data_IF_854461336585
#
_entry.id   IF_854461336585
#
_cell.length_a   1.000
_cell.length_b   1.000
_cell.length_c   1.000
_cell.angle_alpha   90.00
_cell.angle_beta   90.00
_cell.angle_gamma   90.00
#
_symmetry.space_group_name_H-M   'P 1'
#
loop_
_entity.id
_entity.type
_entity.pdbx_description
1 polymer ?
#
# COMPACT_ATOMS: atom_id res chain seq x y z
N UNK A 1 -35.15 -33.21 -3.74
CA UNK A 1 -33.77 -33.56 -3.54
C UNK A 1 -32.90 -31.45 -4.03
N UNK A 2 -32.40 -30.94 -2.31
CA UNK A 2 -32.18 -29.60 -2.73
C UNK A 2 -30.26 -29.72 -2.99
N UNK A 3 -29.15 -29.91 -4.07
CA UNK A 3 -28.14 -29.72 -4.13
C UNK A 3 -27.27 -28.29 -3.44
N UNK A 4 -28.38 -27.58 -2.85
CA UNK A 4 -27.62 -26.15 -2.58
C UNK A 4 -26.69 -25.95 -1.62
N UNK A 5 -26.78 -27.44 -0.54
CA UNK A 5 -26.33 -27.42 0.86
C UNK A 5 -24.75 -27.30 1.06
N UNK A 6 -23.86 -27.97 -0.03
CA UNK A 6 -22.14 -28.04 0.01
C UNK A 6 -21.68 -27.61 -0.27
N UNK A 7 -21.49 -26.94 -1.46
CA UNK A 7 -20.64 -25.63 -2.00
C UNK A 7 -20.68 -24.48 -1.45
N UNK A 8 -21.68 -24.13 -0.42
CA UNK A 8 -21.90 -22.35 0.28
C UNK A 8 -21.37 -23.22 1.88
N UNK A 9 -21.32 -24.22 2.22
CA UNK A 9 -20.60 -24.63 3.29
C UNK A 9 -19.01 -25.00 3.38
N UNK A 10 -18.37 -25.40 1.77
CA UNK A 10 -17.22 -25.11 1.47
C UNK A 10 -16.49 -23.90 1.49
N UNK A 11 -17.04 -22.89 1.18
CA UNK A 11 -17.02 -21.80 0.72
C UNK A 11 -16.84 -20.71 2.22
N UNK A 12 -17.35 -21.17 3.21
CA UNK A 12 -17.65 -20.68 4.36
C UNK A 12 -16.41 -20.66 5.78
N UNK A 13 -16.08 -22.46 5.41
CA UNK A 13 -15.15 -23.57 5.87
C UNK A 13 -13.56 -23.48 5.72
N UNK A 14 -13.42 -22.61 4.14
CA UNK A 14 -12.16 -21.68 4.06
C UNK A 14 -11.75 -20.67 4.90
N UNK A 15 -11.37 -21.17 6.01
CA UNK A 15 -10.21 -20.35 7.00
C UNK A 15 -9.27 -19.40 5.56
N UNK A 16 -9.97 -18.21 5.95
CA UNK A 16 -8.68 -17.14 5.15
C UNK A 16 -6.74 -17.69 5.17
N UNK A 17 -6.75 -18.26 4.40
CA UNK A 17 -5.50 -18.84 4.38
C UNK A 17 -4.32 -17.62 5.29
N UNK A 18 -3.72 -17.69 6.32
CA UNK A 18 -2.77 -16.92 6.54
C UNK A 18 -1.52 -16.96 6.25
N UNK A 19 -1.51 -15.87 4.78
CA UNK A 19 -0.65 -15.61 4.70
C UNK A 19 0.93 -15.24 5.24
N UNK A 20 1.66 -16.19 5.92
CA UNK A 20 2.47 -15.53 6.81
C UNK A 20 3.57 -15.07 6.10
N UNK A 21 4.56 -14.71 6.11
CA UNK A 21 6.01 -13.81 5.42
C UNK A 21 6.48 -14.92 4.58
N UNK A 22 7.08 -16.03 5.35
CA UNK A 22 7.05 -17.52 4.51
C UNK A 22 6.65 -18.11 3.20
N UNK A 23 5.39 -17.87 3.50
CA UNK A 23 4.37 -18.28 1.91
C UNK A 23 4.29 -17.11 1.42
N UNK A 24 4.79 -16.06 1.18
CA UNK A 24 4.88 -15.58 -0.39
C UNK A 24 6.18 -15.38 -1.17
N UNK A 25 6.06 -16.11 -1.73
CA UNK A 25 6.92 -15.95 -3.07
C UNK A 25 7.15 -14.62 -3.94
N UNK A 26 6.83 -13.65 -3.11
CA UNK A 26 6.42 -12.12 -3.30
C UNK A 26 7.77 -11.53 -3.90
N UNK A 27 9.00 -12.74 -4.07
CA UNK A 27 10.55 -12.34 -4.49
C UNK A 27 10.22 -12.29 -6.25
N UNK A 28 8.79 -12.63 -7.12
CA UNK A 28 8.34 -12.57 -8.26
C UNK A 28 7.81 -11.35 -8.74
N UNK A 29 7.69 -10.26 -8.06
CA UNK A 29 6.97 -9.06 -8.74
C UNK A 29 8.20 -8.52 -9.89
N UNK A 30 7.53 -8.03 -10.63
CA UNK A 30 8.01 -8.30 -12.16
C UNK A 30 9.25 -6.98 -11.92
N UNK A 31 10.11 -7.60 -12.37
CA UNK A 31 11.41 -6.71 -12.45
C UNK A 31 11.53 -6.27 -13.75
N UNK A 32 11.65 -4.27 -13.98
CA UNK A 32 11.81 -3.99 -14.69
C UNK A 32 11.37 -2.18 -14.01
N UNK A 33 11.02 -1.26 -14.57
CA UNK A 33 10.57 -0.03 -14.60
C UNK A 33 9.11 0.00 -14.25
N UNK A 34 8.92 0.99 -13.33
CA UNK A 34 7.26 1.41 -12.98
C UNK A 34 6.85 1.75 -14.40
N UNK A 35 5.75 0.87 -14.90
CA UNK A 35 4.91 1.21 -15.72
C UNK A 35 3.78 2.41 -15.76
N UNK A 36 3.71 2.47 -15.12
CA UNK A 36 2.21 3.64 -15.03
C UNK A 36 2.52 4.59 -14.08
N UNK A 37 3.59 4.95 -13.98
CA UNK A 37 3.83 6.14 -13.19
C UNK A 37 3.19 7.32 -13.44
N UNK A 38 2.51 8.66 -12.69
CA UNK A 38 1.93 9.63 -13.42
C UNK A 38 3.15 10.78 -14.04
N UNK A 39 2.66 11.27 -15.36
CA UNK A 39 3.50 12.35 -15.97
C UNK A 39 3.95 13.84 -14.77
N UNK A 40 4.73 13.76 -14.84
CA UNK A 40 5.18 15.20 -14.12
C UNK A 40 4.29 16.29 -14.48
N UNK A 41 3.83 16.50 -15.75
CA UNK A 41 3.08 17.46 -16.21
C UNK A 41 1.41 17.05 -15.07
N UNK A 42 0.95 16.12 -15.43
CA UNK A 42 -0.02 15.14 -14.30
C UNK A 42 0.39 15.88 -12.92
N UNK A 43 1.28 15.08 -12.14
CA UNK A 43 1.88 15.44 -10.55
C UNK A 43 1.68 17.52 -10.49
N UNK A 44 2.27 18.06 -11.46
CA UNK A 44 2.44 19.37 -11.27
C UNK A 44 0.88 20.14 -11.22
N UNK A 45 -0.20 19.08 -11.96
CA UNK A 45 -1.41 19.82 -12.48
C UNK A 45 -1.95 19.08 -10.44
N UNK A 46 -1.74 18.03 -10.16
CA UNK A 46 -1.79 17.76 -8.55
C UNK A 46 -1.87 18.29 -7.88
N UNK A 47 -0.42 19.04 -7.73
CA UNK A 47 -0.12 19.65 -6.79
C UNK A 47 -0.54 21.04 -6.58
N UNK A 48 -1.23 21.60 -7.79
CA UNK A 48 -1.94 22.77 -7.94
C UNK A 48 -3.42 22.65 -7.12
N UNK A 49 -4.05 21.63 -7.32
CA UNK A 49 -5.30 21.21 -6.93
C UNK A 49 -5.23 21.70 -4.93
N UNK A 50 -4.29 21.88 -4.19
CA UNK A 50 -3.75 21.71 -2.60
C UNK A 50 -4.51 20.10 -2.38
N UNK A 51 -5.23 19.42 -2.78
CA UNK A 51 -6.19 17.96 -2.22
C UNK A 51 -4.91 17.58 -1.82
N UNK A 52 -5.16 17.27 -0.57
CA UNK A 52 -4.36 16.33 0.33
C UNK A 52 -4.52 14.80 0.05
N UNK A 53 -5.45 14.63 -0.07
CA UNK A 53 -6.27 13.17 -0.33
C UNK A 53 -5.78 12.87 -2.10
N UNK A 54 -5.83 13.94 -2.88
CA UNK A 54 -5.74 13.29 -4.21
C UNK A 54 -3.75 12.94 -4.31
N UNK A 55 -3.28 13.40 -3.58
CA UNK A 55 -1.88 12.78 -2.94
C UNK A 55 -1.83 11.85 -2.94
N UNK A 56 -2.65 11.24 -1.79
CA UNK A 56 -3.11 9.96 -1.20
C UNK A 56 -3.13 8.72 -2.08
N UNK A 57 -3.80 9.35 -2.63
CA UNK A 57 -4.69 8.64 -4.15
C UNK A 57 -3.79 7.73 -5.19
N UNK A 58 -3.18 9.15 -5.65
CA UNK A 58 -1.93 8.62 -6.38
C UNK A 58 -0.74 7.77 -6.25
N UNK A 59 -0.67 8.33 -4.69
CA UNK A 59 0.30 7.36 -4.14
C UNK A 59 0.11 5.85 -4.14
N UNK A 60 -1.12 5.52 -3.64
CA UNK A 60 -2.51 4.45 -3.74
C UNK A 60 -1.95 3.45 -5.03
N UNK A 61 -2.59 4.71 -6.01
CA UNK A 61 -2.47 3.92 -7.47
C UNK A 61 -1.09 3.47 -7.99
N UNK A 62 -0.16 4.16 -7.40
CA UNK A 62 1.19 3.50 -8.02
C UNK A 62 1.85 2.53 -7.19
N UNK A 63 1.61 2.21 -6.07
CA UNK A 63 1.87 0.90 -4.91
C UNK A 63 0.97 -0.09 -5.51
N UNK A 64 -0.34 0.03 -5.81
CA UNK A 64 -1.31 -0.91 -6.80
C UNK A 64 -0.50 -1.63 -7.56
N UNK A 65 -0.30 -0.93 -8.78
CA UNK A 65 0.59 -1.03 -10.17
C UNK A 65 1.97 -1.89 -9.87
N UNK A 66 2.80 -1.72 -8.54
CA UNK A 66 4.01 -2.15 -8.36
C UNK A 66 3.48 -3.42 -7.84
N UNK A 67 2.48 -3.72 -6.72
CA UNK A 67 1.78 -4.79 -6.43
C UNK A 67 1.51 -6.20 -7.21
N UNK A 68 1.53 -5.73 -8.69
CA UNK A 68 0.82 -7.08 -9.70
C UNK A 68 0.97 -7.94 -9.75
N UNK A 69 0.54 -8.92 -9.06
CA UNK A 69 0.47 -10.23 -8.67
C UNK A 69 0.26 -11.03 -10.17
N UNK A 70 0.48 -10.34 -11.45
CA UNK A 70 0.28 -11.08 -12.79
C UNK A 70 1.38 -12.10 -12.84
N UNK A 71 2.77 -11.63 -12.51
CA UNK A 71 4.05 -12.89 -12.56
C UNK A 71 4.13 -14.01 -12.24
N UNK A 72 2.92 -13.79 -11.06
CA UNK A 72 3.12 -15.65 -10.29
C UNK A 72 1.90 -16.76 -11.30
N UNK A 73 2.48 -17.65 -11.16
CA UNK A 73 2.08 -18.64 -12.15
C UNK A 73 0.68 -19.59 -11.38
N UNK A 74 1.06 -19.51 -9.95
CA UNK A 74 0.13 -20.27 -9.27
C UNK A 74 -1.74 -18.97 -9.11
N UNK A 75 -2.62 -19.99 -9.57
CA UNK A 75 -3.75 -19.41 -9.86
C UNK A 75 -4.42 -18.90 -8.38
N UNK A 76 -4.29 -19.70 -7.50
CA UNK A 76 -5.21 -19.68 -6.10
C UNK A 76 -4.02 -18.32 -5.74
N UNK A 77 -3.14 -18.66 -5.47
CA UNK A 77 -1.66 -17.66 -5.08
C UNK A 77 -1.99 -16.34 -5.51
N UNK A 78 -2.21 -15.93 -7.04
CA UNK A 78 -3.00 -14.91 -7.75
C UNK A 78 -3.85 -13.89 -7.08
N UNK A 79 -4.86 -14.85 -6.99
CA UNK A 79 -6.32 -14.60 -6.35
C UNK A 79 -6.23 -14.04 -4.51
N UNK A 80 -5.41 -14.62 -4.30
CA UNK A 80 -5.54 -13.99 -2.50
C UNK A 80 -4.31 -12.51 -2.59
N UNK A 81 -3.28 -12.71 -3.30
CA UNK A 81 -2.62 -11.73 -3.26
C UNK A 81 -3.45 -10.70 -3.55
N UNK A 82 -4.30 -10.66 -4.87
CA UNK A 82 -5.15 -9.43 -5.33
C UNK A 82 -6.09 -9.64 -4.06
N UNK A 83 -6.51 -10.52 -3.29
CA UNK A 83 -7.26 -10.11 -2.15
C UNK A 83 -6.67 -9.18 -1.16
N UNK A 84 -6.07 -9.43 -0.83
CA UNK A 84 -5.15 -8.74 -0.05
C UNK A 84 -4.85 -7.53 -0.72
N UNK A 85 -4.12 -7.42 -1.81
CA UNK A 85 -4.08 -5.93 -2.14
C UNK A 85 -5.10 -5.13 -2.64
N UNK A 86 -6.32 -6.10 -2.74
CA UNK A 86 -7.43 -4.67 -2.72
C UNK A 86 -8.18 -4.73 -1.49
N UNK A 87 -8.23 -5.22 -0.65
CA UNK A 87 -8.55 -4.84 0.38
C UNK A 87 -7.76 -3.34 0.90
N UNK A 88 -6.52 -2.75 0.51
CA UNK A 88 -6.12 -1.70 1.13
C UNK A 88 -5.39 -1.01 0.18
N UNK A 89 -5.43 -1.31 -0.92
CA UNK A 89 -4.71 -0.53 -1.97
C UNK A 89 -5.89 -0.79 -3.14
N UNK A 90 -7.34 -0.42 -3.10
CA UNK A 90 -8.52 -0.58 -4.06
C UNK A 90 -8.46 0.23 -5.61
N UNK A 91 -8.48 -0.32 -6.92
CA UNK A 91 -8.43 -0.14 -8.04
C UNK A 91 -8.89 1.46 -8.65
N UNK A 92 -10.20 2.05 -7.50
CA UNK A 92 -10.82 2.85 -8.21
C UNK A 92 -10.56 3.93 -6.98
N UNK A 93 -10.61 5.34 -7.83
CA UNK A 93 -10.12 6.46 -6.90
C UNK A 93 -10.98 6.99 -5.69
N UNK A 94 -12.28 6.75 -5.49
CA UNK A 94 -13.03 6.55 -4.98
C UNK A 94 -13.12 6.00 -3.71
N UNK A 95 -12.92 4.65 -3.92
CA UNK A 95 -12.61 3.77 -3.09
C UNK A 95 -11.54 3.92 -2.20
N UNK A 96 -10.50 4.36 -3.32
CA UNK A 96 -9.06 4.55 -2.33
C UNK A 96 -9.42 6.12 -1.42
N UNK A 97 -10.23 7.31 -1.82
CA UNK A 97 -10.62 8.04 -1.14
C UNK A 97 -11.39 7.66 -0.06
N UNK A 98 -12.16 6.11 0.17
CA UNK A 98 -13.12 5.71 1.49
C UNK A 98 -12.20 4.97 2.48
N UNK A 99 -11.17 4.44 1.53
CA UNK A 99 -9.94 3.60 2.24
C UNK A 99 -8.82 4.75 3.30
N UNK A 100 -8.38 5.55 2.74
CA UNK A 100 -7.88 6.99 3.29
C UNK A 100 -8.60 7.22 4.29
N UNK A 101 -9.82 7.66 4.43
CA UNK A 101 -10.74 8.20 5.51
C UNK A 101 -10.93 7.25 6.30
N UNK A 102 -11.38 5.71 5.71
CA UNK A 102 -10.98 4.96 7.13
C UNK A 102 -10.21 4.58 7.73
N UNK A 103 -8.76 5.35 7.54
CA UNK A 103 -7.41 5.26 8.18
C UNK A 103 -7.58 6.35 8.88
N UNK A 104 -7.80 7.65 8.22
CA UNK A 104 -7.54 8.86 9.33
C UNK A 104 -8.40 8.61 10.42
N UNK A 105 -9.89 8.04 10.37
CA UNK A 105 -10.82 7.99 11.34
C UNK A 105 -10.52 6.38 12.30
N UNK A 106 -9.81 5.78 12.25
CA UNK A 106 -9.34 4.93 12.99
C UNK A 106 -10.04 3.56 12.72
N UNK A 107 -11.38 3.55 11.75
CA UNK A 107 -11.80 2.33 11.35
C UNK A 107 -11.58 1.51 11.10
N UNK A 108 -9.77 1.40 10.25
CA UNK A 108 -9.23 0.52 9.58
C UNK A 108 -8.43 -0.68 10.58
N UNK A 109 -8.81 -0.62 11.99
CA UNK A 109 -8.45 -1.61 12.63
C UNK A 109 -8.90 -3.25 11.71
N UNK A 110 -9.41 -3.74 11.41
CA UNK A 110 -9.83 -4.91 10.41
C UNK A 110 -8.81 -5.41 9.58
N UNK A 111 -8.24 -4.31 9.12
CA UNK A 111 -7.42 -4.21 8.03
C UNK A 111 -5.66 -4.31 8.21
N UNK A 112 -5.17 -4.39 9.85
CA UNK A 112 -3.91 -4.08 10.05
C UNK A 112 -3.26 -5.37 9.88
N UNK A 113 -3.36 -6.88 9.66
CA UNK A 113 -2.89 -7.70 8.86
C UNK A 113 -2.69 -7.55 7.56
N UNK A 114 -3.69 -7.10 6.88
CA UNK A 114 -3.18 -7.30 4.74
C UNK A 114 -2.20 -5.67 5.49
N UNK A 115 -2.57 -4.90 5.93
CA UNK A 115 -1.60 -3.59 5.88
C UNK A 115 -0.16 -4.13 6.19
N UNK A 116 0.01 -4.67 7.40
CA UNK A 116 1.46 -5.17 7.72
C UNK A 116 1.97 -6.25 6.82
N UNK A 117 1.29 -6.88 6.07
CA UNK A 117 1.83 -7.73 5.13
C UNK A 117 2.04 -7.01 3.84
N UNK A 118 1.37 -6.20 3.61
CA UNK A 118 2.13 -4.90 2.41
C UNK A 118 3.18 -4.04 2.53
N UNK A 119 3.08 -3.70 3.72
CA UNK A 119 4.43 -3.03 4.36
C UNK A 119 5.92 -4.03 3.94
N UNK A 120 5.48 -5.45 4.63
CA UNK A 120 6.80 -6.28 4.60
C UNK A 120 6.86 -6.33 3.09
N UNK A 121 6.12 -6.63 2.52
CA UNK A 121 6.18 -6.87 0.84
C UNK A 121 7.36 -5.71 -0.08
N UNK A 122 6.62 -4.64 0.87
CA UNK A 122 6.84 -2.85 0.34
C UNK A 122 8.78 -2.64 0.82
N UNK A 123 9.53 -3.06 1.58
CA UNK A 123 10.65 -3.25 1.71
C UNK A 123 11.31 -3.93 1.24
N UNK A 124 11.11 -4.99 0.77
CA UNK A 124 11.98 -6.04 -0.22
C UNK A 124 11.35 -5.87 -1.83
N UNK A 125 10.33 -4.97 -1.82
CA UNK A 125 10.07 -5.10 -3.25
C UNK A 125 11.53 -4.10 -4.48
N UNK A 126 11.65 -5.21 -5.62
CA UNK A 126 12.57 -4.83 -6.41
C UNK A 126 12.52 -3.50 -6.65
N UNK A 127 11.31 -2.97 -6.85
CA UNK A 127 11.20 -1.76 -7.23
C UNK A 127 11.02 -0.14 -6.43
N UNK A 128 11.39 -0.66 -4.66
CA UNK A 128 11.38 -0.04 -4.03
C UNK A 128 11.82 1.43 -4.30
N UNK A 129 13.20 1.18 -4.22
CA UNK A 129 13.82 2.74 -4.98
C UNK A 129 13.19 3.48 -6.05
N UNK A 130 12.24 3.08 -6.95
CA UNK A 130 11.73 3.71 -7.57
C UNK A 130 10.60 4.25 -7.10
N UNK A 131 9.96 3.42 -6.36
CA UNK A 131 8.81 3.98 -5.71
C UNK A 131 9.01 5.50 -4.77
N UNK A 132 10.34 4.93 -3.73
CA UNK A 132 10.79 5.55 -3.04
C UNK A 132 10.92 7.15 -3.53
N UNK A 133 11.47 6.98 -4.61
CA UNK A 133 12.34 8.40 -5.40
C UNK A 133 10.45 9.10 -6.04
N UNK A 134 9.66 8.67 -6.44
CA UNK A 134 8.45 8.90 -6.77
C UNK A 134 7.91 9.72 -5.39
N UNK A 135 7.96 9.09 -4.40
CA UNK A 135 7.32 9.28 -2.74
C UNK A 135 7.87 10.46 -2.54
N UNK A 136 8.93 10.38 -2.93
CA UNK A 136 9.70 11.52 -2.03
C UNK A 136 9.80 13.11 -3.06
N UNK A 137 9.17 12.87 -4.26
CA UNK A 137 8.82 14.16 -5.08
C UNK A 137 7.75 14.34 -5.00
N UNK A 138 6.54 13.57 -4.14
CA UNK A 138 5.22 14.07 -3.94
C UNK A 138 5.09 14.51 -2.31
N UNK A 139 6.10 13.88 -1.72
CA UNK A 139 5.59 14.01 -0.18
C UNK A 139 7.06 15.33 0.50
N UNK A 140 8.09 15.29 0.14
CA UNK A 140 9.12 16.04 1.24
C UNK A 140 8.95 17.51 0.14
N UNK A 141 8.37 17.42 -0.37
CA UNK A 141 8.18 19.45 -1.07
C UNK A 141 7.22 19.75 0.47
N UNK A 142 7.99 21.25 0.73
CA UNK A 142 7.46 21.73 1.89
C UNK A 142 6.38 22.86 1.47
N UNK A 143 4.91 21.78 1.10
CA UNK A 143 3.73 22.48 1.06
C UNK A 143 2.85 21.87 1.70
N UNK A 144 1.38 22.57 2.35
CA UNK A 144 0.67 22.17 3.24
C UNK A 144 -0.27 20.82 2.81
N UNK A 145 -0.61 20.77 1.41
CA UNK A 145 -1.13 19.18 1.75
C UNK A 145 -0.35 17.96 1.54
N UNK A 146 1.02 18.13 1.51
CA UNK A 146 2.16 16.86 1.68
C UNK A 146 2.01 17.01 3.22
N UNK A 147 1.62 18.08 3.98
CA UNK A 147 1.80 17.47 5.48
C UNK A 147 0.27 17.04 6.11
N UNK A 148 -0.20 17.50 5.76
CA UNK A 148 -1.46 17.43 6.22
C UNK A 148 -1.65 15.56 5.85
N UNK A 149 -1.72 14.94 4.42
CA UNK A 149 -1.98 13.35 4.12
C UNK A 149 -0.85 12.94 4.61
N UNK A 150 0.09 13.45 4.56
CA UNK A 150 1.35 12.38 5.43
C UNK A 150 0.98 11.57 7.06
N UNK A 151 0.22 12.60 7.85
CA UNK A 151 -0.58 12.33 9.32
C UNK A 151 -1.64 11.28 8.68
N UNK A 152 -2.08 10.62 7.62
CA UNK A 152 -3.04 9.40 7.24
C UNK A 152 -2.07 8.51 7.62
N UNK A 153 -2.84 7.48 8.70
CA UNK A 153 -1.89 6.78 8.97
C UNK A 153 -1.40 5.57 8.10
N UNK A 154 -2.42 5.53 7.02
CA UNK A 154 -2.09 4.10 5.66
C UNK A 154 -0.84 4.94 4.83
N UNK A 155 -0.87 6.51 4.91
CA UNK A 155 0.18 7.49 3.62
C UNK A 155 1.52 7.11 4.89
N UNK A 156 1.15 7.33 5.66
CA UNK A 156 2.50 7.45 7.15
C UNK A 156 3.19 6.06 6.87
N UNK A 157 2.11 5.07 7.24
CA UNK A 157 3.18 3.41 7.28
C UNK A 157 3.64 2.99 5.69
N UNK A 158 3.15 3.27 4.40
CA UNK A 158 3.41 3.28 3.18
C UNK A 158 4.94 3.89 3.03
N UNK A 159 4.84 5.74 3.49
CA UNK A 159 5.87 6.23 3.32
C UNK A 159 7.29 5.31 4.14
N UNK A 160 7.11 5.09 5.47
CA UNK A 160 7.92 4.28 5.86
C UNK A 160 8.62 2.75 5.83
N UNK A 161 7.29 2.09 5.13
CA UNK A 161 7.62 0.60 4.16
C UNK A 161 8.86 1.53 3.14
N UNK A 162 8.64 2.49 2.52
CA UNK A 162 9.54 3.09 1.04
C UNK A 162 11.02 3.54 1.90
N UNK A 163 10.85 3.35 3.18
CA UNK A 163 12.20 3.80 4.00
C UNK A 163 12.39 5.52 3.87
N UNK A 164 11.10 6.56 3.98
CA UNK A 164 11.48 7.87 3.41
C UNK A 164 11.13 8.66 5.21
N UNK A 165 10.52 7.99 6.00
CA UNK A 165 10.55 8.54 7.12
C UNK A 165 11.39 7.52 8.28
N UNK A 166 13.11 7.31 8.42
CA UNK A 166 13.61 6.35 9.22
C UNK A 166 12.94 6.90 10.12
N UNK A 167 12.63 5.82 10.82
CA UNK A 167 12.54 5.83 12.59
C UNK A 167 13.18 6.94 13.61
N UNK A 168 12.91 7.65 14.08
CA UNK A 168 13.45 9.03 14.45
C UNK A 168 14.42 8.16 15.64
N UNK A 169 15.54 8.28 15.13
CA UNK A 169 17.36 7.87 15.77
C UNK A 169 16.64 8.46 17.50
N UNK A 170 16.17 7.68 18.68
CA UNK A 170 15.54 8.45 19.75
C UNK A 170 16.96 9.46 20.25
N UNK A 171 16.92 10.78 20.87
CA UNK A 171 18.18 11.58 20.85
C UNK A 171 19.46 10.90 21.49
N UNK A 172 20.47 11.24 21.10
CA UNK A 172 21.92 10.35 21.76
C UNK A 172 21.32 11.63 23.02
N UNK A 173 21.32 10.49 24.31
CA UNK A 173 21.35 11.31 25.55
C UNK A 173 22.66 11.55 25.73
N UNK A 174 22.86 12.56 25.80
CA UNK A 174 23.89 14.00 25.97
C UNK A 174 23.49 13.61 27.82
N UNK A 175 24.62 12.27 28.15
CA UNK A 175 25.08 12.47 28.98
C UNK A 175 25.85 13.22 29.23
N UNK A 176 25.51 14.56 30.34
CA UNK A 176 26.45 15.31 30.92
C UNK A 176 27.05 14.95 32.43
N UNK A 177 28.45 14.61 31.81
CA UNK A 177 29.64 13.93 32.49
C UNK A 177 30.45 15.80 33.26
#
# INVERSE_FOLDING_TARGET
MRTEGILYLAARSRAAPRLTPDMLPCARFRPGPLRNLPSQAYLSALLSTGDARALGVALLMVLRDAFDPSALQDIALRRQCNAVRDAILPRDAMRQRAILERFATGQAKPLGDALGLLITLLADHPQREALRRFASQLFLRDFPPAHEIRRNPLVAAMLAGLGLFSRTQPPASSVLQ
#
